data_IF_015499496157
#
_entry.id   IF_015499496157
#
_cell.length_a   1.000
_cell.length_b   1.000
_cell.length_c   1.000
_cell.angle_alpha   90.00
_cell.angle_beta   90.00
_cell.angle_gamma   90.00
#
_symmetry.space_group_name_H-M   'P 1'
#
loop_
_entity.id
_entity.type
_entity.pdbx_description
1 polymer ?
#
# COMPACT_ATOMS: atom_id res chain seq x y z
N UNK A 1 2.15 -31.58 4.98
CA UNK A 1 0.86 -31.06 3.97
C UNK A 1 -0.09 -29.61 4.42
N UNK A 2 -0.38 -29.01 5.13
CA UNK A 2 -1.01 -27.88 5.38
C UNK A 2 -0.04 -26.41 5.28
N UNK A 3 1.02 -26.70 5.90
CA UNK A 3 2.34 -25.39 5.33
C UNK A 3 2.33 -25.27 3.39
N UNK A 4 2.63 -26.57 3.17
CA UNK A 4 2.89 -26.56 1.64
C UNK A 4 1.10 -25.76 0.70
N UNK A 5 0.47 -25.97 1.21
CA UNK A 5 -0.89 -25.83 0.30
C UNK A 5 -1.58 -24.05 0.96
N UNK A 6 -0.86 -23.93 1.90
CA UNK A 6 -1.21 -22.46 2.39
C UNK A 6 -0.67 -21.15 1.28
N UNK A 7 1.06 -21.25 1.15
CA UNK A 7 1.23 -20.74 0.21
C UNK A 7 0.78 -20.48 -1.37
N UNK A 8 0.20 -21.64 -2.02
CA UNK A 8 -0.46 -21.54 -2.78
C UNK A 8 -1.99 -20.88 -3.01
N UNK A 9 -2.73 -21.10 -1.94
CA UNK A 9 -4.15 -20.56 -1.74
C UNK A 9 -3.43 -18.75 -1.16
N UNK A 10 -2.71 -18.76 -0.11
CA UNK A 10 -2.41 -17.17 -0.16
C UNK A 10 -2.16 -16.20 -1.74
N UNK A 11 -1.53 -16.89 -2.40
CA UNK A 11 -0.80 -16.60 -3.69
C UNK A 11 -2.05 -16.06 -4.34
N UNK A 12 -2.68 -17.02 -4.72
CA UNK A 12 -4.23 -16.86 -5.46
C UNK A 12 -4.97 -16.29 -4.65
N UNK A 13 -5.75 -15.90 -3.49
CA UNK A 13 -6.17 -14.80 -3.08
C UNK A 13 -5.47 -13.36 -3.31
N UNK A 14 -4.46 -13.25 -3.04
CA UNK A 14 -3.76 -12.05 -3.17
C UNK A 14 -3.82 -11.48 -5.33
N UNK A 15 -3.48 -12.67 -5.87
CA UNK A 15 -3.84 -12.20 -7.21
C UNK A 15 -5.29 -12.12 -7.57
N UNK A 16 -6.14 -12.28 -6.27
CA UNK A 16 -7.41 -11.91 -7.20
C UNK A 16 -8.46 -10.92 -6.74
N UNK A 17 -7.31 -10.37 -5.56
CA UNK A 17 -7.57 -9.09 -4.97
C UNK A 17 -7.03 -8.30 -4.99
N UNK A 18 -5.47 -8.42 -5.71
CA UNK A 18 -4.70 -7.00 -5.76
C UNK A 18 -4.96 -6.35 -7.23
N UNK A 19 -5.40 -5.19 -6.90
CA UNK A 19 -5.24 -4.36 -8.32
C UNK A 19 -3.79 -3.78 -8.34
N UNK A 20 -3.48 -3.74 -9.54
CA UNK A 20 -1.90 -3.68 -9.92
C UNK A 20 -2.10 -1.62 -10.10
N UNK A 21 -1.60 -0.80 -9.16
CA UNK A 21 -1.65 0.86 -8.82
C UNK A 21 -1.18 0.99 -10.60
N UNK A 22 -1.96 2.15 -11.18
CA UNK A 22 -1.36 2.50 -12.68
C UNK A 22 -0.81 3.69 -12.04
N UNK A 23 -0.20 4.29 -10.91
CA UNK A 23 0.28 5.74 -10.96
C UNK A 23 1.51 6.18 -11.69
N UNK A 24 1.76 7.17 -12.31
CA UNK A 24 2.76 7.64 -13.32
C UNK A 24 3.44 9.07 -12.23
N UNK A 25 4.63 8.67 -12.97
CA UNK A 25 5.46 10.15 -12.84
C UNK A 25 4.69 11.96 -12.77
N UNK A 26 4.55 12.47 -11.94
CA UNK A 26 3.81 13.75 -11.76
C UNK A 26 2.63 13.34 -11.24
N UNK A 27 1.72 11.76 -10.54
CA UNK A 27 0.60 11.87 -10.27
C UNK A 27 0.57 12.72 -9.11
N UNK A 28 -0.97 12.96 -8.03
CA UNK A 28 -0.81 13.49 -6.90
C UNK A 28 -1.46 12.15 -5.97
N UNK A 29 -0.71 11.55 -5.39
CA UNK A 29 -1.44 10.95 -4.67
C UNK A 29 -1.36 10.74 -2.76
N UNK A 30 -2.14 9.96 -2.00
CA UNK A 30 -2.39 10.61 -0.55
C UNK A 30 -1.79 8.95 -0.31
N UNK A 31 -1.03 9.45 0.81
CA UNK A 31 -0.12 8.50 1.77
C UNK A 31 -0.90 7.89 2.90
N UNK A 32 -1.33 6.83 2.61
CA UNK A 32 -2.22 6.34 4.12
C UNK A 32 -1.87 6.02 5.59
N UNK A 33 -1.99 6.43 6.47
CA UNK A 33 -2.07 6.85 7.77
C UNK A 33 -1.93 5.70 8.91
N UNK A 34 -2.88 4.64 7.90
CA UNK A 34 -3.61 3.26 8.66
C UNK A 34 -2.42 2.21 9.33
N UNK A 35 -1.31 2.94 8.20
CA UNK A 35 -0.25 1.22 8.83
C UNK A 35 0.89 2.19 9.81
N UNK A 36 0.98 3.43 9.90
CA UNK A 36 2.32 3.91 10.69
C UNK A 36 1.24 4.33 12.17
N UNK A 37 2.49 3.65 12.51
CA UNK A 37 2.21 3.33 14.23
C UNK A 37 2.92 3.58 15.20
N UNK A 38 4.34 4.71 14.07
CA UNK A 38 5.23 5.39 15.07
C UNK A 38 4.46 6.74 15.50
N UNK A 39 3.19 7.58 15.06
CA UNK A 39 2.96 8.43 15.79
C UNK A 39 1.62 8.16 17.12
N UNK A 40 2.24 8.72 17.86
CA UNK A 40 2.01 8.49 19.27
C UNK A 40 0.84 8.87 19.46
N UNK A 41 -0.30 8.78 18.85
CA UNK A 41 -1.97 9.84 18.97
C UNK A 41 -2.47 8.77 18.97
N UNK A 42 -3.67 8.91 19.88
CA UNK A 42 -5.14 8.39 19.34
C UNK A 42 -5.91 7.73 17.83
N UNK A 43 -5.49 6.05 17.55
CA UNK A 43 -5.93 5.45 16.37
C UNK A 43 -7.27 6.12 15.58
N UNK A 44 -8.37 6.26 16.56
CA UNK A 44 -9.56 7.47 16.24
C UNK A 44 -9.45 8.72 15.87
N UNK A 45 -8.46 8.97 15.81
CA UNK A 45 -8.66 11.07 15.55
C UNK A 45 -7.67 11.31 14.37
N UNK A 46 -6.88 10.41 14.01
CA UNK A 46 -6.12 10.35 12.99
C UNK A 46 -6.67 10.38 11.24
N UNK A 47 -6.52 11.64 10.70
CA UNK A 47 -7.01 11.23 9.27
C UNK A 47 -6.37 10.26 8.61
N UNK A 48 -7.03 9.43 7.62
CA UNK A 48 -6.64 7.73 7.48
C UNK A 48 -5.41 8.42 6.01
N UNK A 49 -5.09 9.54 5.96
CA UNK A 49 -4.80 10.11 4.47
C UNK A 49 -4.08 11.32 5.08
N UNK A 50 -2.46 11.52 4.82
CA UNK A 50 -1.60 12.96 4.59
C UNK A 50 -1.87 12.97 3.13
N UNK A 51 -2.27 14.67 3.18
CA UNK A 51 -1.57 15.18 1.92
C UNK A 51 -1.02 15.31 0.87
N UNK A 52 -1.52 15.75 -0.48
CA UNK A 52 -1.11 15.23 -1.68
C UNK A 52 0.43 15.39 -1.93
N UNK A 53 0.91 13.88 -2.14
CA UNK A 53 2.41 13.81 -2.28
C UNK A 53 2.43 13.99 -4.12
N UNK A 54 3.75 14.58 -4.57
CA UNK A 54 3.66 14.46 -6.14
C UNK A 54 4.49 13.13 -6.22
N UNK A 55 4.21 11.95 -7.01
CA UNK A 55 5.20 11.07 -7.83
C UNK A 55 6.37 11.52 -8.00
N UNK A 56 7.70 11.41 -7.75
CA UNK A 56 8.97 12.05 -8.45
C UNK A 56 9.16 10.88 -9.13
N UNK A 57 9.63 9.58 -8.62
CA UNK A 57 10.20 8.48 -9.16
C UNK A 57 9.78 7.11 -9.13
N UNK A 58 9.70 6.01 -10.10
CA UNK A 58 9.04 4.98 -9.80
C UNK A 58 10.12 3.95 -9.66
N UNK A 59 10.23 3.23 -8.29
CA UNK A 59 11.50 2.26 -8.07
C UNK A 59 10.79 1.14 -8.45
N UNK A 60 10.88 0.80 -9.44
CA UNK A 60 9.88 -0.34 -9.72
C UNK A 60 8.51 -0.72 -10.41
N UNK A 61 8.17 -1.16 -10.07
CA UNK A 61 6.28 -1.19 -10.74
C UNK A 61 5.63 -1.34 -9.58
N UNK A 62 5.74 -0.99 -8.23
CA UNK A 62 4.87 -0.63 -6.80
C UNK A 62 5.86 0.07 -6.12
N UNK A 63 6.51 0.72 -5.98
CA UNK A 63 7.39 1.08 -5.14
C UNK A 63 7.40 2.60 -5.72
N UNK A 64 7.07 3.93 -5.09
CA UNK A 64 7.64 5.50 -5.38
C UNK A 64 8.29 6.24 -4.31
N UNK A 65 8.97 6.86 -5.19
CA UNK A 65 10.11 7.50 -3.91
C UNK A 65 10.00 9.10 -3.44
#
# INVERSE_FOLDING_TARGET
KCISSAFPYEKRRWDKSHVEPTSKVGDELLVSTLHFNNFTTNAKLKDPFIRPFTVIELVGKKQVE
#
